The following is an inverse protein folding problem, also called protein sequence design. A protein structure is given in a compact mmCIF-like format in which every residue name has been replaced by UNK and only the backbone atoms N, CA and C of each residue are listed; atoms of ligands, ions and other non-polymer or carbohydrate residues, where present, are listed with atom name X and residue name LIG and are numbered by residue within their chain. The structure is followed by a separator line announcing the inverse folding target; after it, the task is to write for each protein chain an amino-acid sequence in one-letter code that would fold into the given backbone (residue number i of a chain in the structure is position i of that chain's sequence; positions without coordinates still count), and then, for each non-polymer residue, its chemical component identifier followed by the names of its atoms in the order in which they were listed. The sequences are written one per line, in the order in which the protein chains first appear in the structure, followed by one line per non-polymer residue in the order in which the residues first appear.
data_IF_767067395020
#
_entry.id   IF_767067395020
#
_cell.length_a   1.000
_cell.length_b   1.000
_cell.length_c   1.000
_cell.angle_alpha   90.00
_cell.angle_beta   90.00
_cell.angle_gamma   90.00
#
_symmetry.space_group_name_H-M   'P 1'
#
loop_
_entity.id
_entity.type
_entity.pdbx_description
1 polymer ?
#
# COMPACT_ATOMS: atom_id res chain seq x y z
N UNK A 1 -19.64 29.47 23.48
CA UNK A 1 -20.45 29.70 24.14
C UNK A 1 -20.72 28.26 25.38
N UNK A 2 -20.32 27.26 25.11
CA UNK A 2 -20.15 26.02 25.96
C UNK A 2 -18.92 25.51 26.04
N UNK A 3 -17.38 25.79 25.49
CA UNK A 3 -16.47 25.38 25.29
C UNK A 3 -16.11 23.51 25.54
N UNK A 4 -16.92 22.91 24.99
CA UNK A 4 -16.81 21.79 24.62
C UNK A 4 -15.56 21.41 23.90
N UNK A 5 -14.48 20.74 24.07
CA UNK A 5 -13.33 19.98 23.65
C UNK A 5 -13.60 19.43 22.64
N UNK A 6 -13.62 19.88 21.13
CA UNK A 6 -13.56 18.87 20.09
C UNK A 6 -12.25 18.43 19.19
N UNK A 7 -12.05 17.09 18.97
CA UNK A 7 -11.09 17.10 18.01
C UNK A 7 -11.49 16.67 16.68
N UNK A 8 -10.93 17.33 15.52
CA UNK A 8 -11.24 17.02 14.08
C UNK A 8 -10.11 16.48 13.43
N UNK A 9 -9.82 15.82 12.37
CA UNK A 9 -8.74 15.34 11.73
C UNK A 9 -9.09 16.48 10.38
N UNK A 10 -7.66 17.30 10.80
CA UNK A 10 -7.32 18.12 9.77
C UNK A 10 -6.38 17.40 9.08
N UNK A 11 -6.82 17.60 7.30
CA UNK A 11 -5.95 16.42 6.54
C UNK A 11 -4.46 17.80 6.14
N UNK A 12 -4.24 18.71 6.39
CA UNK A 12 -3.30 19.73 6.29
C UNK A 12 -2.22 19.87 7.06
N UNK A 13 -2.41 18.65 8.48
CA UNK A 13 -0.86 18.79 9.58
C UNK A 13 -0.69 17.36 9.48
N UNK A 14 0.37 17.33 9.05
CA UNK A 14 1.72 16.22 9.09
C UNK A 14 1.46 14.69 9.71
N UNK A 15 2.44 14.59 8.85
CA UNK A 15 2.74 12.92 9.42
C UNK A 15 2.25 11.68 10.87
N UNK A 16 1.98 12.39 11.98
CA UNK A 16 1.47 12.28 12.60
C UNK A 16 0.23 12.55 13.58
N UNK A 17 -0.75 12.75 12.76
CA UNK A 17 -1.97 13.14 12.82
C UNK A 17 -2.99 11.96 13.63
N UNK A 18 -2.31 10.40 13.18
CA UNK A 18 -3.15 9.35 13.90
C UNK A 18 -3.21 9.04 15.06
N UNK A 19 -1.88 9.01 15.90
CA UNK A 19 -1.42 8.44 17.52
C UNK A 19 -2.36 10.04 18.33
N UNK A 20 -2.55 11.34 17.58
CA UNK A 20 -3.86 11.96 17.85
C UNK A 20 -5.30 11.70 17.69
N UNK A 21 -5.61 11.37 16.51
CA UNK A 21 -6.91 10.63 16.56
C UNK A 21 -6.99 9.55 17.42
N UNK A 22 -6.28 8.81 17.70
CA UNK A 22 -5.96 7.26 18.37
C UNK A 22 -6.14 8.00 20.11
N UNK A 23 -5.53 8.88 20.29
CA UNK A 23 -5.35 9.63 21.60
C UNK A 23 -7.13 10.60 21.74
N UNK A 24 -7.43 11.18 20.53
CA UNK A 24 -9.12 11.33 20.64
C UNK A 24 -10.10 10.73 20.96
N UNK A 25 -10.09 9.11 20.40
CA UNK A 25 -11.07 8.60 20.26
C UNK A 25 -11.35 7.52 21.45
N UNK A 26 -9.96 7.84 22.25
CA UNK A 26 -9.36 7.27 23.62
C UNK A 26 -10.69 7.71 24.35
N UNK A 27 -10.34 9.32 24.49
CA UNK A 27 -10.68 10.20 25.15
C UNK A 27 -12.09 11.20 24.72
N UNK A 28 -12.58 10.97 24.27
CA UNK A 28 -13.94 10.63 23.55
C UNK A 28 -14.60 10.50 24.20
N UNK A 29 -16.03 11.04 24.76
CA UNK A 29 -17.47 10.86 24.86
C UNK A 29 -17.69 10.55 24.32
N UNK A 30 -18.24 10.69 22.54
CA UNK A 30 -18.82 10.68 21.74
C UNK A 30 -18.34 10.93 20.71
N UNK A 31 -17.96 9.61 19.16
CA UNK A 31 -17.22 9.97 18.51
C UNK A 31 -18.50 10.33 16.99
N UNK A 32 -18.66 11.50 16.93
CA UNK A 32 -19.56 12.26 15.74
C UNK A 32 -19.14 11.18 14.22
N UNK A 33 -20.11 10.80 13.61
CA UNK A 33 -19.41 10.53 12.29
C UNK A 33 -20.44 11.12 11.27
N UNK A 34 -19.32 12.12 10.24
CA UNK A 34 -20.11 13.01 9.46
C UNK A 34 -20.64 12.51 8.21
N UNK A 35 -21.57 11.78 8.26
CA UNK A 35 -22.13 10.43 6.69
C UNK A 35 -21.81 11.06 5.16
N UNK A 36 -21.06 10.81 4.50
CA UNK A 36 -21.35 11.06 3.62
C UNK A 36 -20.88 10.02 2.71
N UNK A 37 -21.10 9.55 1.14
CA UNK A 37 -20.53 9.04 0.22
C UNK A 37 -18.50 8.97 0.27
N UNK A 38 -18.30 10.07 0.39
CA UNK A 38 -16.73 9.82 0.82
C UNK A 38 -16.23 9.19 2.07
N UNK A 39 -17.13 9.58 2.79
CA UNK A 39 -16.82 8.99 4.52
C UNK A 39 -17.22 7.25 4.78
N UNK A 40 -17.92 6.86 3.22
CA UNK A 40 -18.22 5.27 3.13
C UNK A 40 -17.53 4.55 2.76
N UNK A 41 -16.32 5.24 1.77
CA UNK A 41 -15.21 4.42 1.01
C UNK A 41 -14.18 4.73 1.54
N UNK A 42 -14.01 5.99 2.90
CA UNK A 42 -12.54 6.09 3.11
C UNK A 42 -11.96 5.11 3.87
N UNK A 43 -10.86 5.15 3.73
CA UNK A 43 -10.09 3.46 4.59
C UNK A 43 -9.96 4.23 6.14
N UNK A 44 -9.82 5.21 6.18
CA UNK A 44 -9.43 6.14 7.68
C UNK A 44 -10.62 6.58 8.40
N UNK A 45 -11.72 6.80 7.97
CA UNK A 45 -13.00 6.88 8.12
C UNK A 45 -13.64 5.31 9.48
N UNK A 46 -13.12 4.30 8.64
CA UNK A 46 -13.48 2.80 8.52
C UNK A 46 -12.87 2.67 9.95
N UNK A 47 -11.25 2.79 9.68
CA UNK A 47 -10.25 2.57 10.90
C UNK A 47 -10.98 3.65 12.31
N UNK A 48 -11.20 4.50 12.03
CA UNK A 48 -11.75 5.48 13.14
C UNK A 48 -12.88 4.71 14.28
N UNK A 49 -13.97 4.25 13.02
CA UNK A 49 -14.98 3.82 13.58
C UNK A 49 -14.70 2.65 14.26
N UNK A 50 -14.28 1.66 13.43
CA UNK A 50 -13.91 0.53 13.80
C UNK A 50 -13.24 0.44 15.04
N UNK A 51 -12.57 1.48 15.31
CA UNK A 51 -11.77 1.35 16.69
C UNK A 51 -12.44 2.33 17.32
N UNK A 52 -13.12 2.94 17.83
CA UNK A 52 -14.18 3.51 18.35
C UNK A 52 -15.29 2.42 18.97
N UNK A 53 -15.81 1.31 18.36
CA UNK A 53 -16.40 0.95 18.55
C UNK A 53 -16.00 -0.40 19.42
N UNK A 54 -14.54 -0.87 18.76
CA UNK A 54 -13.85 -1.38 20.09
C UNK A 54 -13.78 -1.26 21.45
N UNK A 55 -13.96 -0.04 21.01
CA UNK A 55 -13.59 0.79 23.24
C UNK A 55 -14.76 1.10 23.30
N UNK A 56 -16.26 0.44 22.56
CA UNK A 56 -17.68 0.53 22.75
C UNK A 56 -17.57 2.48 23.01
N UNK A 57 -16.86 3.13 22.44
CA UNK A 57 -17.22 4.08 21.98
C UNK A 57 -18.76 5.12 21.92
N UNK A 58 -19.56 5.94 22.52
CA UNK A 58 -20.57 6.29 21.79
C UNK A 58 -20.47 6.47 19.95
N UNK A 59 -21.00 6.13 19.37
CA UNK A 59 -20.98 7.00 17.68
C UNK A 59 -22.19 7.70 17.73
N UNK A 60 -22.58 8.86 17.41
CA UNK A 60 -23.28 9.83 16.60
C UNK A 60 -23.22 9.89 15.43
N UNK A 61 -23.78 9.18 14.53
CA UNK A 61 -24.05 9.60 12.63
C UNK A 61 -25.13 10.87 12.73
N UNK A 62 -24.06 11.71 12.24
CA UNK A 62 -24.84 12.77 11.83
C UNK A 62 -24.47 13.13 10.22
N UNK A 63 -25.91 13.35 9.36
CA UNK A 63 -26.04 13.10 8.23
C UNK A 63 -26.18 14.57 7.40
N UNK A 64 -25.37 14.57 6.77
CA UNK A 64 -24.72 16.18 6.07
C UNK A 64 -25.48 16.40 4.75
N UNK A 65 -26.14 15.09 4.20
CA UNK A 65 -26.43 15.32 2.98
C UNK A 65 -28.14 14.50 3.23
N UNK A 66 -28.92 15.26 2.18
CA UNK A 66 -30.95 15.06 2.27
C UNK A 66 -30.59 13.04 2.12
N UNK A 67 -31.38 12.20 2.62
CA UNK A 67 -31.36 10.87 2.58
C UNK A 67 -31.66 10.35 1.18
N UNK A 68 -32.41 11.33 0.67
CA UNK A 68 -33.15 11.12 -0.76
C UNK A 68 -32.07 11.50 -1.72
N UNK A 69 -30.88 12.05 -1.21
CA UNK A 69 -29.81 12.44 -2.23
C UNK A 69 -28.84 10.92 -2.20
N UNK A 70 -28.45 10.84 -0.75
CA UNK A 70 -27.82 9.68 -0.84
C UNK A 70 -28.19 9.12 0.83
N UNK A 71 -27.68 7.48 0.94
CA UNK A 71 -27.94 7.06 1.94
C UNK A 71 -26.90 5.56 1.97
N UNK A 72 -26.25 5.29 3.49
CA UNK A 72 -25.27 4.46 3.56
C UNK A 72 -25.79 3.13 2.50
N UNK A 73 -24.46 2.21 2.00
CA UNK A 73 -24.97 1.54 0.70
C UNK A 73 -26.12 -0.12 1.54
N UNK A 74 -26.81 -0.17 1.02
CA UNK A 74 -27.39 -1.17 2.47
C UNK A 74 -26.83 -2.36 2.00
N UNK A 75 -26.70 -2.98 3.23
CA UNK A 75 -25.68 -4.36 3.68
C UNK A 75 -23.89 -3.95 3.55
N UNK A 76 -23.77 -2.91 3.22
CA UNK A 76 -22.14 -2.49 3.46
C UNK A 76 -22.04 -2.50 4.82
N UNK A 77 -20.74 -1.71 5.40
CA UNK A 77 -20.08 -1.83 6.51
C UNK A 77 -20.56 -0.78 7.36
N UNK A 78 -21.05 0.54 6.68
CA UNK A 78 -21.87 1.82 7.12
C UNK A 78 -23.44 1.14 8.09
N UNK A 79 -24.00 0.84 6.82
CA UNK A 79 -25.08 0.63 7.30
C UNK A 79 -25.52 -0.68 8.24
N UNK A 80 -24.34 -1.61 8.44
CA UNK A 80 -24.55 -2.65 9.42
C UNK A 80 -23.40 -1.71 10.86
N UNK A 81 -23.16 -0.87 10.91
CA UNK A 81 -22.47 -0.22 11.67
C UNK A 81 -23.17 0.88 12.70
N UNK A 82 -23.80 1.44 11.78
CA UNK A 82 -25.34 2.51 12.04
C UNK A 82 -26.24 2.54 12.46
N UNK A 83 -26.47 1.19 11.59
CA UNK A 83 -27.96 0.91 10.93
C UNK A 83 -29.13 0.87 11.89
N UNK A 84 -28.93 0.83 13.23
CA UNK A 84 -29.54 0.42 14.88
C UNK A 84 -29.54 2.34 15.06
N UNK A 85 -29.06 2.80 14.74
CA UNK A 85 -28.63 4.19 15.43
C UNK A 85 -29.88 5.88 14.54
N UNK A 86 -30.58 6.26 15.38
CA UNK A 86 -30.74 7.16 14.06
C UNK A 86 -30.13 8.86 13.90
N UNK A 87 -29.98 9.28 12.47
CA UNK A 87 -29.01 9.85 12.22
C UNK A 87 -29.48 11.35 12.58
N UNK A 88 -28.70 11.98 13.04
CA UNK A 88 -28.81 13.59 13.40
C UNK A 88 -28.67 14.10 11.94
N UNK A 89 -29.55 14.79 11.38
CA UNK A 89 -29.69 15.30 10.59
C UNK A 89 -29.36 17.36 10.50
N UNK A 90 -28.47 17.05 9.45
CA UNK A 90 -27.62 17.98 9.49
C UNK A 90 -27.85 18.66 7.62
N UNK A 91 -28.83 18.14 7.18
CA UNK A 91 -28.90 18.79 5.59
C UNK A 91 -29.46 20.03 4.96
N UNK A 92 -29.65 20.98 6.52
CA UNK A 92 -30.35 21.79 6.08
C UNK A 92 -28.70 23.10 5.72
N UNK A 93 -29.06 23.97 4.44
CA UNK A 93 -28.25 24.63 4.38
C UNK A 93 -27.50 26.00 4.65
N UNK A 94 -28.21 26.46 5.82
CA UNK A 94 -28.66 27.60 6.10
C UNK A 94 -27.51 27.64 7.44
N UNK A 95 -26.75 28.71 8.00
CA UNK A 95 -25.83 28.40 8.77
C UNK A 95 -26.42 28.61 10.14
N UNK A 96 -27.98 29.64 10.20
CA UNK A 96 -28.73 29.40 11.61
C UNK A 96 -29.33 27.85 11.68
N UNK A 97 -30.02 27.64 10.76
CA UNK A 97 -30.09 25.86 10.72
C UNK A 97 -28.66 25.24 11.55
N UNK A 98 -27.66 24.91 10.80
CA UNK A 98 -26.88 24.16 11.11
C UNK A 98 -26.47 24.85 12.62
N UNK A 99 -26.59 26.16 12.69
CA UNK A 99 -25.79 26.50 14.37
C UNK A 99 -27.22 25.74 15.72
N UNK A 100 -28.16 25.62 15.15
CA UNK A 100 -29.59 25.38 16.01
C UNK A 100 -29.21 23.55 16.10
N UNK A 101 -29.08 23.19 14.92
CA UNK A 101 -28.77 21.58 14.52
C UNK A 101 -27.87 21.22 15.50
N UNK A 102 -26.21 22.26 16.05
CA UNK A 102 -25.40 22.01 16.79
C UNK A 102 -25.50 21.97 18.19
N UNK A 103 -26.78 22.92 18.19
CA UNK A 103 -26.36 23.17 19.58
C UNK A 103 -27.95 21.69 20.56
N UNK A 104 -28.71 21.38 19.49
CA UNK A 104 -29.41 20.45 19.49
C UNK A 104 -28.65 19.20 19.90
N UNK A 105 -27.32 18.73 19.26
CA UNK A 105 -26.67 17.78 19.10
C UNK A 105 -26.13 17.70 20.45
N UNK A 106 -25.26 19.12 20.69
CA UNK A 106 -24.58 19.56 22.24
C UNK A 106 -25.35 18.80 23.33
N UNK A 107 -26.61 19.15 23.50
CA UNK A 107 -27.79 18.89 24.35
C UNK A 107 -28.14 17.46 24.44
N UNK A 108 -27.93 16.65 23.44
CA UNK A 108 -28.44 14.76 23.48
C UNK A 108 -27.30 14.54 23.36
N UNK A 109 -25.93 15.22 23.78
CA UNK A 109 -24.37 14.34 24.20
C UNK A 109 -23.85 14.69 25.80
N UNK A 110 -24.91 15.87 25.80
CA UNK A 110 -24.58 16.09 27.89
C UNK A 110 -25.80 15.11 28.44
N UNK A 111 -27.16 15.34 27.64
CA UNK A 111 -28.06 14.81 28.80
C UNK A 111 -28.23 13.33 28.59
N UNK A 112 -27.54 12.05 27.88
CA UNK A 112 -27.39 11.25 27.67
C UNK A 112 -26.46 10.46 29.17
N UNK A 113 -27.23 9.33 29.97
CA UNK A 113 -25.93 9.05 30.87
C UNK A 113 -25.65 8.02 30.59
N UNK A 114 -24.43 8.01 30.74
CA UNK A 114 -22.82 7.08 30.53
C UNK A 114 -23.12 5.84 31.10
N UNK A 115 -24.00 4.94 29.61
CA UNK A 115 -24.24 3.51 29.85
C UNK A 115 -23.35 2.46 29.08
N UNK A 116 -22.35 3.13 28.92
CA UNK A 116 -20.99 2.18 28.56
C UNK A 116 -20.11 2.19 29.42
N UNK A 117 -19.78 0.95 29.64
CA UNK A 117 -18.05 0.64 30.38
C UNK A 117 -17.03 0.72 29.12
N UNK A 118 -16.61 1.64 29.10
CA UNK A 118 -15.44 2.04 28.12
C UNK A 118 -14.31 0.84 28.25
N UNK A 119 -14.49 0.02 27.28
CA UNK A 119 -13.09 -1.01 27.16
C UNK A 119 -11.75 -0.30 27.33
N UNK A 120 -10.74 -0.59 27.73
CA UNK A 120 -9.81 -0.16 27.80
C UNK A 120 -9.34 -0.64 26.71
N UNK A 121 -8.52 0.10 25.84
CA UNK A 121 -8.04 -0.36 24.26
C UNK A 121 -6.91 -1.68 24.91
N UNK A 122 -7.10 -2.60 23.92
CA UNK A 122 -6.18 -3.61 24.13
C UNK A 122 -5.06 -3.52 23.37
N UNK A 123 -3.89 -3.94 24.05
CA UNK A 123 -2.34 -3.35 23.36
C UNK A 123 -2.56 -4.01 21.75
N UNK A 124 -2.80 -5.18 21.62
CA UNK A 124 -2.81 -5.94 20.80
C UNK A 124 -3.33 -4.87 19.45
N UNK A 125 -4.68 -4.48 19.71
CA UNK A 125 -5.34 -3.19 18.91
C UNK A 125 -5.01 -2.35 18.49
N UNK A 126 -4.32 -1.70 19.60
CA UNK A 126 -3.75 0.01 19.37
C UNK A 126 -2.62 -1.10 18.20
N UNK A 127 -1.65 -1.67 18.43
CA UNK A 127 -0.23 -2.27 17.54
C UNK A 127 -0.80 -2.18 16.24
N UNK A 128 -2.11 -2.87 16.12
CA UNK A 128 -2.34 -3.53 14.74
C UNK A 128 -3.06 -2.32 13.73
N UNK A 129 -3.66 -1.59 14.64
CA UNK A 129 -4.74 -0.48 13.91
C UNK A 129 -3.72 0.80 13.68
N UNK A 130 -2.74 1.25 14.98
CA UNK A 130 -1.58 2.64 14.74
C UNK A 130 -0.37 1.38 13.13
N UNK A 131 -0.25 0.19 12.89
CA UNK A 131 0.30 -0.29 11.56
C UNK A 131 -0.70 -0.20 10.64
N UNK A 132 -1.59 -0.80 10.37
CA UNK A 132 -2.98 -0.53 9.37
C UNK A 132 -3.19 1.21 8.80
N UNK A 133 -3.11 1.85 9.76
CA UNK A 133 -2.72 3.22 9.15
C UNK A 133 -1.58 3.82 8.48
N UNK A 134 -0.45 3.44 9.03
CA UNK A 134 1.10 3.62 8.31
C UNK A 134 0.82 3.31 6.60
N UNK A 135 0.23 1.87 6.60
CA UNK A 135 0.05 1.46 4.71
C UNK A 135 -0.94 2.42 4.41
N UNK A 136 -2.32 2.94 4.87
CA UNK A 136 -3.53 3.68 4.14
C UNK A 136 -2.47 4.74 3.55
N UNK A 137 -1.71 5.50 4.78
CA UNK A 137 -1.31 6.27 4.49
C UNK A 137 -0.15 6.94 3.30
N UNK A 138 0.78 5.69 3.21
CA UNK A 138 1.22 4.89 2.01
C UNK A 138 0.34 4.46 0.77
N UNK A 139 -1.15 4.87 0.66
CA UNK A 139 -1.62 4.50 -0.47
C UNK A 139 -1.58 5.57 -1.58
N UNK A 140 -0.37 6.55 -1.37
CA UNK A 140 -0.55 7.52 -2.56
C UNK A 140 1.16 7.51 -2.94
N UNK A 141 1.15 6.91 -4.48
CA UNK A 141 2.49 6.81 -4.82
C UNK A 141 2.96 8.71 -5.27
N UNK A 142 3.98 8.60 -5.39
CA UNK A 142 4.59 9.82 -5.79
C UNK A 142 5.20 9.82 -7.39
N UNK A 143 4.91 10.09 -8.51
CA UNK A 143 5.64 10.15 -9.88
C UNK A 143 6.75 10.43 -9.57
N UNK A 144 7.15 9.29 -10.78
CA UNK A 144 9.29 9.90 -10.71
C UNK A 144 9.20 11.26 -10.97
N UNK A 145 8.74 11.59 -12.11
CA UNK A 145 9.11 13.12 -12.78
C UNK A 145 8.07 14.14 -12.01
N UNK A 146 7.22 13.92 -11.43
CA UNK A 146 6.39 14.77 -10.61
C UNK A 146 5.85 14.83 -9.73
N UNK A 147 6.77 15.00 -8.94
CA UNK A 147 6.61 15.22 -7.34
C UNK A 147 5.22 15.47 -6.48
N UNK A 148 4.28 16.00 -7.25
CA UNK A 148 2.99 17.38 -6.97
C UNK A 148 1.95 16.48 -7.49
N UNK A 149 2.26 15.16 -7.99
CA UNK A 149 0.79 13.95 -8.80
C UNK A 149 1.48 13.25 -7.84
N UNK A 150 0.04 12.87 -6.97
CA UNK A 150 0.02 11.35 -5.91
C UNK A 150 -0.78 10.79 -6.34
N UNK A 151 -0.59 9.40 -6.99
CA UNK A 151 -1.57 8.71 -7.47
C UNK A 151 -1.85 7.97 -6.48
N UNK A 152 -3.70 7.07 -6.57
CA UNK A 152 -4.00 6.17 -5.63
C UNK A 152 -2.98 4.94 -6.22
N UNK A 153 -2.80 4.38 -4.94
CA UNK A 153 -1.82 2.72 -4.87
C UNK A 153 -2.73 1.82 -5.82
N UNK A 154 -3.83 2.11 -5.42
CA UNK A 154 -5.12 1.08 -6.15
C UNK A 154 -5.68 1.00 -7.87
N UNK A 155 -5.53 2.51 -7.91
CA UNK A 155 -5.34 2.80 -9.25
C UNK A 155 -4.32 2.81 -10.09
N UNK A 156 -2.85 2.78 -9.69
CA UNK A 156 -1.66 3.05 -10.22
C UNK A 156 -1.00 1.26 -10.44
N UNK A 157 -1.29 0.65 -9.40
CA UNK A 157 -1.30 -0.62 -9.10
C UNK A 157 -1.55 -1.69 -10.19
N UNK A 158 -0.64 -2.03 -10.65
CA UNK A 158 -1.13 -3.44 -12.23
C UNK A 158 -0.23 -4.65 -11.69
N UNK A 159 -1.71 -5.94 -11.91
CA UNK A 159 -1.31 -7.16 -11.25
C UNK A 159 0.39 -7.57 -11.94
N UNK A 160 1.06 -7.81 -11.38
CA UNK A 160 2.32 -8.39 -11.81
C UNK A 160 2.38 -9.99 -12.32
N UNK A 161 2.40 -10.06 -13.16
CA UNK A 161 2.15 -11.86 -13.27
C UNK A 161 3.79 -12.46 -12.60
N UNK A 162 3.07 -13.56 -12.08
CA UNK A 162 3.03 -14.51 -11.18
C UNK A 162 3.61 -16.11 -11.38
N UNK A 163 4.57 -16.99 -11.08
CA UNK A 163 4.82 -18.10 -11.60
C UNK A 163 5.41 -18.86 -10.50
N UNK A 164 4.83 -20.26 -10.49
CA UNK A 164 6.08 -21.07 -9.54
C UNK A 164 7.12 -21.37 -10.49
N UNK A 165 8.15 -22.23 -9.45
CA UNK A 165 9.46 -22.54 -10.45
C UNK A 165 9.14 -24.12 -10.98
N UNK A 166 7.87 -24.81 -10.39
CA UNK A 166 7.57 -26.10 -10.94
C UNK A 166 6.70 -25.94 -12.16
N UNK A 167 5.85 -25.07 -12.67
CA UNK A 167 5.24 -24.84 -13.48
C UNK A 167 6.69 -24.36 -14.31
N UNK A 168 7.57 -23.20 -14.07
CA UNK A 168 8.83 -22.78 -14.95
C UNK A 168 9.26 -24.24 -16.06
N UNK A 169 10.00 -24.92 -14.76
CA UNK A 169 10.33 -26.43 -14.98
C UNK A 169 10.12 -27.32 -15.95
N UNK A 170 8.27 -27.70 -15.75
CA UNK A 170 7.54 -27.83 -16.61
C UNK A 170 7.34 -27.46 -18.18
N UNK A 171 7.84 -26.03 -18.07
CA UNK A 171 7.56 -25.24 -19.56
C UNK A 171 8.97 -25.45 -19.94
N UNK A 172 9.90 -25.62 -19.39
CA UNK A 172 10.94 -25.50 -19.64
C UNK A 172 11.70 -27.06 -20.36
N UNK A 173 10.88 -27.89 -19.94
CA UNK A 173 10.98 -29.89 -20.39
C UNK A 173 10.35 -29.63 -21.81
N UNK A 174 9.40 -28.64 -22.03
CA UNK A 174 8.39 -28.75 -23.50
C UNK A 174 9.13 -27.81 -24.12
N UNK A 175 10.28 -27.02 -24.41
CA UNK A 175 10.52 -26.52 -25.58
C UNK A 175 12.03 -25.64 -25.33
N UNK A 176 12.73 -25.83 -26.48
CA UNK A 176 14.30 -25.96 -27.05
C UNK A 176 14.29 -24.01 -26.53
N UNK A 177 15.60 -23.42 -25.70
CA UNK A 177 15.59 -22.42 -24.56
C UNK A 177 16.60 -21.38 -26.00
N UNK A 178 16.33 -20.72 -26.84
CA UNK A 178 16.91 -19.26 -27.11
C UNK A 178 15.17 -18.27 -27.32
N UNK A 179 15.19 -17.18 -27.28
CA UNK A 179 14.28 -16.25 -27.79
C UNK A 179 13.17 -16.49 -27.57
N UNK A 180 12.74 -16.25 -26.06
CA UNK A 180 11.32 -16.21 -25.76
C UNK A 180 11.11 -14.87 -24.75
N UNK A 181 10.62 -13.77 -25.33
CA UNK A 181 10.14 -12.55 -24.58
C UNK A 181 8.85 -12.24 -25.22
N UNK A 182 8.64 -12.29 -26.53
CA UNK A 182 7.78 -11.96 -27.43
C UNK A 182 6.70 -12.88 -27.93
N UNK A 183 6.81 -14.21 -27.79
CA UNK A 183 5.52 -15.38 -28.20
C UNK A 183 5.14 -16.05 -27.95
N UNK A 184 4.67 -16.27 -26.57
CA UNK A 184 3.90 -17.20 -25.90
C UNK A 184 2.97 -16.77 -24.59
N UNK A 185 2.30 -15.38 -25.16
CA UNK A 185 1.27 -15.25 -24.14
C UNK A 185 0.15 -16.27 -23.70
N UNK A 186 -0.18 -17.25 -24.80
CA UNK A 186 -0.96 -18.48 -24.40
C UNK A 186 -1.01 -19.20 -24.00
N UNK A 187 0.83 -19.32 -23.25
CA UNK A 187 1.23 -20.52 -22.62
C UNK A 187 1.26 -20.01 -20.90
N UNK A 188 1.70 -18.51 -20.79
CA UNK A 188 1.79 -17.76 -19.66
C UNK A 188 0.51 -17.61 -18.71
N UNK A 189 -0.65 -17.34 -19.72
CA UNK A 189 -1.72 -16.80 -19.11
C UNK A 189 -2.64 -18.06 -18.09
N UNK A 190 -2.00 -19.01 -18.70
CA UNK A 190 -2.76 -20.49 -18.29
C UNK A 190 -2.21 -20.96 -16.75
N UNK A 191 -1.29 -20.18 -16.35
CA UNK A 191 -0.60 -20.62 -15.66
C UNK A 191 0.31 -19.58 -14.20
N UNK A 192 -0.60 -18.34 -14.35
CA UNK A 192 -0.61 -17.18 -13.29
C UNK A 192 -1.23 -17.25 -11.41
N UNK A 193 -0.43 -17.04 -10.81
CA UNK A 193 -0.72 -17.55 -9.51
C UNK A 193 -1.23 -15.20 -9.34
N UNK A 194 -2.54 -15.36 -8.51
CA UNK A 194 -3.10 -14.43 -8.70
C UNK A 194 -2.33 -14.31 -6.61
N UNK A 195 -1.93 -13.07 -6.55
CA UNK A 195 -1.60 -12.65 -5.23
C UNK A 195 -2.34 -13.38 -3.85
N UNK A 196 -3.93 -13.44 -3.99
CA UNK A 196 -4.46 -13.93 -2.98
C UNK A 196 -4.46 -15.45 -2.79
N UNK A 197 -3.47 -16.12 -3.90
CA UNK A 197 -3.57 -17.76 -3.62
C UNK A 197 -1.95 -18.28 -3.78
N UNK A 198 -0.83 -16.90 -3.44
CA UNK A 198 0.40 -17.38 -3.31
C UNK A 198 0.49 -18.72 -2.11
N UNK A 199 -0.04 -18.83 -1.72
CA UNK A 199 -0.13 -19.28 0.13
C UNK A 199 -1.08 -20.86 -0.31
N UNK A 200 -1.73 -20.84 -1.36
CA UNK A 200 -2.39 -22.53 -1.41
C UNK A 200 -1.67 -23.52 -1.70
N UNK A 201 -0.22 -23.25 -2.30
CA UNK A 201 0.70 -24.30 -2.16
C UNK A 201 1.08 -24.89 -0.64
N UNK A 202 1.48 -24.06 0.04
CA UNK A 202 1.91 -24.24 1.78
C UNK A 202 0.80 -25.02 2.34
N UNK A 203 1.61 -26.47 2.96
CA UNK A 203 1.21 -27.36 3.21
C UNK A 203 1.58 -27.31 4.82
N UNK A 204 2.80 -26.75 4.78
CA UNK A 204 3.01 -26.48 6.67
C UNK A 204 2.85 -25.65 7.03
N UNK A 205 2.87 -25.90 8.52
CA UNK A 205 2.41 -25.00 9.80
C UNK A 205 2.78 -23.10 9.84
N UNK A 206 4.04 -23.30 8.75
CA UNK A 206 4.81 -21.83 8.76
C UNK A 206 4.66 -21.73 7.75
N UNK A 207 4.11 -20.60 6.85
CA UNK A 207 3.99 -20.37 5.32
C UNK A 207 5.01 -19.19 4.85
N UNK A 208 6.18 -20.03 4.21
CA UNK A 208 7.35 -19.72 3.78
C UNK A 208 7.58 -19.33 2.30
N UNK A 209 7.47 -18.65 1.54
CA UNK A 209 7.23 -17.90 0.29
C UNK A 209 8.79 -17.18 -0.09
N UNK A 210 8.82 -17.51 -1.24
CA UNK A 210 9.73 -16.61 -1.56
C UNK A 210 10.01 -16.49 -3.12
N UNK A 211 9.45 -14.84 -3.64
CA UNK A 211 9.22 -14.35 -4.67
C UNK A 211 10.27 -13.48 -5.05
N UNK A 212 10.99 -13.91 -6.43
CA UNK A 212 12.21 -13.96 -7.35
C UNK A 212 11.69 -12.84 -8.31
N UNK A 213 12.64 -11.89 -8.64
CA UNK A 213 12.44 -10.80 -9.92
C UNK A 213 13.28 -10.04 -10.14
N UNK A 214 13.55 -9.66 -11.54
CA UNK A 214 14.66 -8.69 -11.54
C UNK A 214 14.72 -7.71 -11.40
N UNK A 215 15.86 -6.57 -10.92
CA UNK A 215 15.78 -5.53 -10.83
C UNK A 215 14.36 -4.59 -11.30
N UNK A 216 13.80 -3.68 -11.57
CA UNK A 216 12.41 -2.85 -11.47
C UNK A 216 11.51 -3.59 -12.07
N UNK A 217 11.26 -4.39 -11.96
CA UNK A 217 10.17 -5.43 -11.87
C UNK A 217 8.83 -5.39 -11.28
N UNK A 218 8.60 -4.08 -9.88
CA UNK A 218 8.01 -4.22 -8.94
C UNK A 218 7.77 -5.20 -7.72
N UNK A 219 9.05 -5.56 -7.30
CA UNK A 219 9.26 -6.71 -6.07
C UNK A 219 8.68 -5.65 -4.88
N UNK A 220 8.82 -4.09 -4.47
CA UNK A 220 9.04 -3.67 -3.78
C UNK A 220 7.64 -2.93 -3.69
N UNK A 221 6.78 -2.66 -4.99
CA UNK A 221 5.97 -2.16 -5.35
C UNK A 221 4.56 -2.88 -4.96
N UNK A 222 4.79 -4.30 -5.02
CA UNK A 222 4.23 -5.73 -4.57
C UNK A 222 4.10 -5.56 -3.07
N UNK A 223 5.22 -5.81 -2.21
CA UNK A 223 4.90 -5.41 -1.09
C UNK A 223 4.12 -4.12 -0.27
N UNK A 224 4.45 -3.10 -0.97
CA UNK A 224 3.53 -2.00 -0.69
C UNK A 224 2.20 -2.36 -0.88
N UNK A 225 1.93 -2.44 -1.74
CA UNK A 225 0.42 -3.10 -2.52
C UNK A 225 -0.26 -3.89 -1.75
N UNK A 226 0.33 -5.02 -1.01
CA UNK A 226 -0.10 -6.38 -0.46
C UNK A 226 -0.48 -5.76 1.47
N UNK A 227 0.20 -4.94 1.73
CA UNK A 227 0.57 -4.64 3.00
C UNK A 227 -0.55 -3.44 3.30
N UNK A 228 -0.92 -2.39 2.08
CA UNK A 228 -2.16 -1.90 1.95
C UNK A 228 -3.31 -2.29 1.67
N UNK A 229 -3.43 -3.71 1.11
CA UNK A 229 -4.80 -4.31 0.93
C UNK A 229 -4.96 -4.94 2.14
N UNK A 230 -4.11 -5.35 3.07
CA UNK A 230 -4.30 -6.02 4.21
C UNK A 230 -4.72 -4.94 5.02
N UNK A 231 -4.19 -3.74 5.39
CA UNK A 231 -4.76 -2.62 6.05
C UNK A 231 -6.14 -2.43 5.71
N UNK A 232 -6.42 -2.11 4.75
CA UNK A 232 -7.88 -2.06 4.37
C UNK A 232 -8.84 -3.05 4.38
N UNK A 233 -8.29 -4.08 4.63
CA UNK A 233 -9.38 -5.61 4.40
C UNK A 233 -9.18 -5.98 3.49
N UNK A 234 -8.93 -6.35 2.20
CA UNK A 234 -9.23 -7.14 1.50
C UNK A 234 -8.27 -7.85 0.77
N UNK A 235 -7.09 -8.32 1.75
CA UNK A 235 -6.39 -9.27 1.62
C UNK A 235 -5.58 -10.13 2.50
N UNK A 236 -5.53 -11.49 2.92
CA UNK A 236 -4.89 -12.24 3.96
C UNK A 236 -5.36 -11.51 5.33
N UNK A 237 -7.19 -11.34 5.66
CA UNK A 237 -7.69 -11.71 7.00
C UNK A 237 -7.22 -12.51 7.62
N UNK A 238 -6.97 -14.24 7.62
CA UNK A 238 -6.63 -14.51 8.07
C UNK A 238 -5.30 -14.11 9.34
N UNK A 239 -4.52 -13.39 9.08
CA UNK A 239 -3.03 -12.67 9.83
C UNK A 239 -3.83 -11.45 10.68
N UNK A 240 -3.83 -11.34 11.96
CA UNK A 240 -3.92 -10.57 12.72
C UNK A 240 -3.20 -9.24 12.38
N UNK A 241 -1.42 -9.66 12.05
CA UNK A 241 -0.34 -8.68 11.68
C UNK A 241 0.11 -9.04 10.97
N UNK A 242 0.12 -8.00 9.79
CA UNK A 242 1.18 -7.76 8.51
C UNK A 242 2.41 -6.93 8.32
N UNK A 243 3.36 -7.48 9.09
CA UNK A 243 4.95 -6.45 9.12
C UNK A 243 5.53 -6.75 7.77
N UNK A 244 5.90 -5.44 7.52
CA UNK A 244 6.57 -5.05 5.96
C UNK A 244 8.53 -4.91 6.43
N UNK A 245 9.25 -5.55 6.59
CA UNK A 245 10.79 -4.97 6.77
C UNK A 245 11.27 -4.57 5.60
N UNK A 246 11.64 -3.48 5.11
CA UNK A 246 12.95 -3.13 3.95
C UNK A 246 14.39 -3.28 4.66
N UNK A 247 14.39 -4.79 4.22
CA UNK A 247 16.07 -5.58 4.88
C UNK A 247 16.67 -5.06 4.20
N UNK A 248 16.87 -4.22 3.17
CA UNK A 248 18.31 -2.82 2.96
C UNK A 248 18.62 -1.69 3.99
N UNK A 249 17.17 -1.18 4.82
CA UNK A 249 17.36 -0.29 5.96
C UNK A 249 17.67 -0.96 6.99
N UNK A 250 18.06 -2.31 7.37
CA UNK A 250 18.93 -2.84 8.79
C UNK A 250 19.75 -2.47 8.49
N UNK A 251 20.18 -1.13 9.03
CA UNK A 251 22.32 -1.19 9.23
C UNK A 251 22.25 -0.79 9.94
N UNK A 252 23.62 -0.85 10.49
CA UNK A 252 24.38 -0.36 11.74
C UNK A 252 23.64 0.75 12.32
N UNK A 253 23.84 1.92 11.65
CA UNK A 253 23.69 3.04 11.62
C UNK A 253 22.25 3.23 12.28
N UNK A 254 21.46 2.78 11.10
CA UNK A 254 20.22 2.69 11.95
C UNK A 254 19.41 1.60 13.57
N UNK A 255 20.37 0.92 13.81
CA UNK A 255 20.20 0.39 14.93
C UNK A 255 21.00 0.02 15.76
N UNK A 256 21.97 1.28 16.20
CA UNK A 256 22.89 1.57 17.07
C UNK A 256 23.08 1.25 18.73
N UNK A 257 21.56 0.85 19.15
CA UNK A 257 21.26 0.77 20.50
C UNK A 257 21.29 -0.28 21.87
N UNK A 258 21.16 -1.47 20.67
CA UNK A 258 21.22 -2.38 21.55
C UNK A 258 22.59 -3.57 20.54
N UNK A 259 22.90 -4.57 21.76
CA UNK A 259 23.83 -5.22 20.67
C UNK A 259 23.24 -6.56 19.89
N UNK A 260 22.13 -6.97 20.46
CA UNK A 260 20.86 -8.28 19.55
C UNK A 260 19.29 -7.05 20.27
N UNK A 261 19.12 -7.58 18.96
CA UNK A 261 17.26 -6.74 18.43
C UNK A 261 16.76 -8.26 18.39
N UNK A 262 15.66 -8.00 19.00
CA UNK A 262 14.43 -9.08 18.92
C UNK A 262 13.39 -8.44 18.13
N UNK A 263 12.62 -9.53 17.27
CA UNK A 263 11.46 -8.93 16.20
C UNK A 263 10.70 -7.64 16.83
N UNK A 264 10.45 -7.68 17.82
CA UNK A 264 9.80 -6.58 18.44
C UNK A 264 10.38 -5.14 18.35
N UNK A 265 11.59 -5.13 18.52
CA UNK A 265 12.86 -3.90 18.78
C UNK A 265 12.57 -3.78 17.32
N UNK A 266 12.47 -4.17 16.41
CA UNK A 266 12.76 -3.90 14.87
C UNK A 266 11.27 -3.80 14.71
N UNK A 267 10.31 -3.89 15.23
CA UNK A 267 8.60 -3.04 14.74
C UNK A 267 8.51 -1.60 15.73
N UNK A 268 10.09 -2.12 16.80
CA UNK A 268 9.36 -0.03 17.63
C UNK A 268 10.27 0.53 16.31
N UNK A 269 11.25 0.29 16.39
CA UNK A 269 11.99 1.09 15.59
C UNK A 269 11.40 1.15 14.03
N UNK A 270 11.26 0.89 13.37
CA UNK A 270 10.65 0.78 11.78
C UNK A 270 9.17 1.76 12.14
N UNK A 271 8.12 1.32 12.78
CA UNK A 271 7.12 1.87 12.96
C UNK A 271 6.92 2.89 14.04
N UNK A 272 7.65 2.95 15.33
CA UNK A 272 7.53 3.81 16.29
C UNK A 272 8.35 4.61 16.74
N UNK A 273 8.92 5.36 15.39
CA UNK A 273 10.51 6.26 15.71
C UNK A 273 10.01 7.22 16.77
N UNK A 274 10.16 7.16 18.12
CA UNK A 274 10.37 8.15 18.93
C UNK A 274 9.88 7.98 19.96
N UNK A 275 8.92 6.77 19.60
CA UNK A 275 7.68 6.08 20.79
C UNK A 275 7.96 4.89 21.13
N UNK A 276 8.22 4.74 22.05
CA UNK A 276 8.43 3.33 23.26
C UNK A 276 7.17 2.35 23.03
N UNK A 277 7.11 1.25 22.66
CA UNK A 277 6.09 0.54 22.83
C UNK A 277 5.61 0.30 24.22
N UNK A 278 4.90 0.24 24.80
CA UNK A 278 4.91 -0.20 26.10
C UNK A 278 4.66 -1.62 26.64
N UNK A 279 5.18 -2.14 27.66
CA UNK A 279 4.99 -3.31 28.23
C UNK A 279 3.94 -4.57 27.55
N UNK A 280 3.34 -3.78 27.72
CA UNK A 280 1.96 -4.70 27.33
C UNK A 280 1.96 -4.90 25.66
N UNK A 281 1.76 -3.70 25.37
CA UNK A 281 2.08 -4.19 23.63
C UNK A 281 3.08 -4.78 23.62
N UNK A 282 4.07 -4.59 23.68
CA UNK A 282 5.42 -5.60 23.75
C UNK A 282 5.15 -7.13 23.67
N UNK A 283 3.93 -7.27 24.75
CA UNK A 283 3.67 -8.38 25.31
C UNK A 283 2.77 -8.74 24.35
N UNK A 284 1.91 -8.38 23.99
CA UNK A 284 0.73 -8.37 22.96
C UNK A 284 1.33 -9.16 21.78
N UNK A 285 2.25 -8.26 21.19
CA UNK A 285 2.76 -8.95 19.84
C UNK A 285 3.90 -10.45 19.97
N UNK A 286 4.40 -10.29 21.05
CA UNK A 286 4.96 -11.65 21.20
C UNK A 286 3.74 -12.95 21.17
N UNK A 287 2.82 -12.93 21.89
CA UNK A 287 1.47 -13.47 21.78
C UNK A 287 1.29 -13.95 20.33
N UNK A 288 0.74 -12.62 19.44
CA UNK A 288 0.81 -12.62 18.52
C UNK A 288 1.53 -13.44 17.44
N UNK A 289 3.04 -13.52 18.19
CA UNK A 289 3.69 -14.25 16.99
C UNK A 289 4.11 -15.97 17.08
N UNK A 290 3.85 -16.53 18.90
CA UNK A 290 3.80 -17.52 19.67
C UNK A 290 2.40 -18.14 19.18
N UNK A 291 1.32 -17.28 18.46
CA UNK A 291 -0.02 -17.87 17.88
C UNK A 291 0.09 -17.96 16.37
N UNK A 292 1.36 -17.49 15.49
CA UNK A 292 1.37 -17.83 14.05
C UNK A 292 0.43 -17.03 13.17
N UNK A 293 0.11 -15.66 13.94
CA UNK A 293 -1.39 -14.92 13.81
C UNK A 293 -0.29 -13.71 13.15
N UNK A 294 1.36 -13.84 12.78
CA UNK A 294 2.09 -12.47 12.11
C UNK A 294 2.49 -13.19 11.08
N UNK A 295 2.33 -12.24 9.92
CA UNK A 295 3.04 -12.29 8.19
C UNK A 295 4.05 -11.77 8.30
N UNK A 296 5.36 -11.88 8.14
CA UNK A 296 6.30 -10.95 7.58
C UNK A 296 6.73 -10.69 5.93
N UNK A 297 6.39 -9.67 6.55
CA UNK A 297 7.15 -9.06 4.61
C UNK A 297 8.71 -8.60 4.23
N UNK A 298 9.38 -9.41 3.71
CA UNK A 298 10.67 -9.26 4.06
C UNK A 298 11.21 -8.78 2.53
N UNK A 299 11.62 -7.41 2.49
CA UNK A 299 11.84 -6.98 0.78
C UNK A 299 13.13 -6.79 0.75
N UNK A 300 13.81 -7.21 -0.44
CA UNK A 300 15.23 -6.80 -0.94
C UNK A 300 16.46 -7.48 -0.26
N UNK A 301 15.73 -9.00 0.19
CA UNK A 301 16.93 -10.09 0.46
C UNK A 301 18.37 -9.82 -0.24
N UNK A 302 18.75 -9.62 -1.38
CA UNK A 302 19.86 -9.69 -2.61
C UNK A 302 20.89 -8.74 -1.66
N UNK A 303 19.98 -7.78 -1.24
CA UNK A 303 21.28 -6.43 -0.47
C UNK A 303 21.53 -7.08 0.74
N UNK A 304 20.84 -7.57 1.51
CA UNK A 304 21.51 -8.35 3.35
C UNK A 304 21.87 -8.81 3.10
N UNK A 305 22.14 -10.24 2.36
CA UNK A 305 22.17 -11.28 2.79
C UNK A 305 24.04 -11.70 2.35
N UNK A 306 24.75 -10.54 1.67
CA UNK A 306 26.25 -10.60 1.76
C UNK A 306 26.70 -9.76 3.31
N UNK A 307 25.76 -8.78 3.73
CA UNK A 307 26.69 -8.11 4.90
C UNK A 307 25.23 -7.90 6.19
N UNK A 308 25.07 -8.83 6.24
CA UNK A 308 24.04 -8.88 8.05
C UNK A 308 24.50 -8.21 9.08
N UNK A 309 24.09 -6.98 9.19
CA UNK A 309 24.59 -6.33 10.61
C UNK A 309 24.33 -7.66 11.79
N UNK A 310 25.05 -7.37 12.61
CA UNK A 310 25.65 -8.87 13.66
C UNK A 310 24.23 -8.33 14.79
N UNK A 311 23.69 -7.12 14.85
CA UNK A 311 22.51 -6.11 15.80
C UNK A 311 21.17 -7.22 15.33
N UNK A 312 21.18 -7.09 14.32
CA UNK A 312 19.69 -7.61 13.71
C UNK A 312 19.96 -8.99 13.78
N UNK A 313 20.71 -9.58 13.32
CA UNK A 313 20.93 -11.19 12.94
C UNK A 313 19.70 -11.88 13.71
N UNK A 314 20.18 -11.92 15.04
CA UNK A 314 18.80 -12.64 15.96
C UNK A 314 18.05 -12.53 15.37
N UNK A 315 16.85 -11.10 15.58
CA UNK A 315 15.66 -10.79 15.06
C UNK A 315 15.51 -11.51 13.74
N UNK A 316 16.38 -11.71 13.01
CA UNK A 316 16.35 -11.86 11.68
C UNK A 316 15.83 -13.52 11.52
N UNK A 317 17.12 -14.60 12.17
CA UNK A 317 16.86 -15.48 11.91
C UNK A 317 15.60 -16.21 12.95
N UNK A 318 15.08 -15.51 13.81
CA UNK A 318 13.57 -16.37 14.52
C UNK A 318 12.51 -15.78 13.82
N UNK A 319 13.04 -14.66 12.82
CA UNK A 319 11.43 -14.61 12.43
C UNK A 319 11.36 -15.61 11.07
N UNK A 320 12.38 -15.64 10.31
CA UNK A 320 13.31 -16.69 9.15
C UNK A 320 12.35 -18.24 10.08
N UNK A 321 12.97 -18.91 11.01
CA UNK A 321 12.97 -19.69 11.64
C UNK A 321 11.16 -20.38 12.33
N UNK A 322 10.60 -19.62 12.59
CA UNK A 322 9.96 -19.43 13.19
C UNK A 322 8.43 -18.99 12.57
N UNK A 323 8.46 -17.85 11.90
CA UNK A 323 7.15 -17.05 11.38
C UNK A 323 6.89 -17.58 10.09
N UNK A 324 5.75 -17.09 9.47
CA UNK A 324 5.17 -16.56 8.10
C UNK A 324 6.03 -16.06 7.83
N UNK A 325 6.68 -16.25 6.19
CA UNK A 325 7.08 -14.88 5.60
C UNK A 325 6.80 -14.99 3.96
N UNK A 326 6.79 -13.38 3.57
CA UNK A 326 7.27 -13.24 1.85
C UNK A 326 8.49 -12.85 2.03
N UNK A 327 9.48 -13.60 1.50
CA UNK A 327 10.63 -12.62 0.74
C UNK A 327 10.78 -12.54 -0.34
N UNK A 328 11.07 -11.17 -0.41
CA UNK A 328 11.10 -10.89 -2.24
C UNK A 328 12.94 -10.58 -2.32
N UNK A 329 13.53 -11.52 -3.66
CA UNK A 329 14.87 -10.93 -3.84
C UNK A 329 15.11 -10.61 -5.13
N UNK A 330 15.93 -10.21 -5.77
CA UNK A 330 17.26 -10.42 -7.26
C UNK A 330 17.26 -12.05 -7.15
N UNK A 331 17.65 -12.78 -8.47
CA UNK A 331 18.17 -14.01 -8.31
C UNK A 331 19.79 -13.79 -7.93
N UNK A 332 19.66 -14.73 -6.95
CA UNK A 332 20.95 -14.93 -6.23
C UNK A 332 21.02 -15.97 -5.07
N UNK A 333 22.26 -16.84 -5.01
CA UNK A 333 22.28 -17.50 -3.81
C UNK A 333 21.55 -17.73 -2.63
N UNK A 334 20.40 -18.56 -2.11
CA UNK A 334 19.96 -19.02 -1.38
C UNK A 334 20.32 -19.57 -0.53
N UNK A 335 20.79 -19.23 1.03
CA UNK A 335 20.93 -20.40 1.60
C UNK A 335 19.66 -20.16 3.18
N UNK A 336 18.62 -19.91 2.76
CA UNK A 336 17.34 -20.00 3.67
C UNK A 336 16.05 -21.33 3.34
N UNK A 337 15.09 -21.55 4.41
CA UNK A 337 14.67 -22.52 4.35
C UNK A 337 13.17 -22.36 3.57
N UNK A 338 12.99 -21.93 2.24
CA UNK A 338 11.30 -22.13 1.99
C UNK A 338 10.79 -23.36 1.27
N UNK A 339 9.23 -22.86 1.30
CA UNK A 339 8.57 -23.96 1.19
C UNK A 339 8.33 -24.11 -0.70
N UNK A 340 7.98 -22.76 -0.91
CA UNK A 340 6.95 -22.43 -2.04
C UNK A 340 8.23 -21.28 -2.89
N UNK A 341 8.65 -21.15 -4.05
CA UNK A 341 9.47 -20.13 -4.76
C UNK A 341 8.55 -19.86 -5.72
N UNK A 342 9.04 -18.76 -6.22
CA UNK A 342 7.60 -17.65 -7.32
C UNK A 342 8.78 -16.88 -7.67
N UNK A 343 8.23 -16.60 -9.15
CA UNK A 343 9.15 -15.75 -9.97
C UNK A 343 7.87 -14.70 -10.52
N UNK A 344 8.27 -13.57 -10.60
CA UNK A 344 7.42 -12.11 -10.63
C UNK A 344 8.05 -12.07 -12.19
N UNK A 345 7.68 -12.31 -13.58
CA UNK A 345 7.68 -12.05 -14.78
C UNK A 345 7.97 -10.68 -15.14
N UNK A 346 6.82 -9.51 -14.52
CA UNK A 346 6.63 -8.45 -15.28
C UNK A 346 4.84 -8.50 -15.41
N UNK A 347 4.84 -7.51 -16.29
CA UNK A 347 4.44 -7.24 -17.46
C UNK A 347 3.54 -8.37 -18.63
N UNK A 348 2.56 -8.38 -19.10
CA UNK A 348 2.16 -8.80 -20.32
C UNK A 348 1.25 -8.04 -21.02
N UNK A 349 1.39 -8.60 -22.75
CA UNK A 349 1.43 -7.45 -23.52
C UNK A 349 -0.06 -5.95 -23.15
N UNK A 350 -1.43 -7.43 -22.50
CA UNK A 350 -1.85 -6.77 -22.41
C UNK A 350 -2.00 -5.24 -20.95
N UNK A 351 -1.14 -5.61 -20.05
CA UNK A 351 -0.88 -5.00 -19.07
C UNK A 351 -0.01 -3.87 -19.17
N UNK A 352 1.14 -3.47 -20.48
CA UNK A 352 1.28 -3.14 -21.24
C UNK A 352 0.77 -1.75 -21.69
N UNK A 353 -0.48 -1.87 -21.98
CA UNK A 353 -1.69 -1.85 -22.69
C UNK A 353 -2.09 -0.45 -21.98
N UNK A 354 -2.75 -0.93 -21.03
CA UNK A 354 -3.41 -0.50 -20.12
C UNK A 354 -2.66 0.70 -18.99
N UNK A 355 -1.40 0.48 -18.76
CA UNK A 355 -0.63 1.20 -17.81
C UNK A 355 -0.16 2.28 -19.07
N UNK A 356 0.02 2.26 -20.16
CA UNK A 356 -0.23 3.29 -21.22
C UNK A 356 -1.13 4.27 -21.37
N UNK A 357 -2.23 3.91 -20.70
CA UNK A 357 -3.45 4.67 -20.89
C UNK A 357 -3.76 5.29 -19.72
N UNK A 358 -3.53 4.59 -18.77
CA UNK A 358 -3.92 5.09 -17.31
C UNK A 358 -2.90 6.22 -17.32
N UNK A 359 -1.44 6.07 -17.69
CA UNK A 359 -0.53 7.21 -17.54
C UNK A 359 -0.99 8.79 -18.05
N UNK A 360 -1.42 8.31 -18.95
CA UNK A 360 -1.80 8.89 -20.10
C UNK A 360 -3.40 9.89 -19.45
N UNK A 361 -3.58 9.20 -19.05
CA UNK A 361 -5.41 9.82 -18.82
C UNK A 361 -4.99 10.31 -17.16
N UNK A 362 -3.53 10.32 -16.16
CA UNK A 362 -3.69 10.68 -15.20
C UNK A 362 -2.86 11.96 -15.00
N UNK A 363 -2.37 12.32 -16.37
CA UNK A 363 -1.32 13.33 -16.66
C UNK A 363 -2.18 14.17 -17.85
N UNK A 364 -2.88 14.19 -18.06
CA UNK A 364 -4.07 14.76 -18.56
C UNK A 364 -4.73 15.87 -18.19
N UNK A 365 -4.56 17.35 -18.11
CA UNK A 365 -5.56 18.36 -17.63
C UNK A 365 -6.11 18.28 -18.90
N UNK A 366 -7.12 17.49 -19.17
CA UNK A 366 -8.71 17.99 -20.33
C UNK A 366 -8.19 18.66 -21.36
N UNK A 367 -6.81 18.29 -22.51
CA UNK A 367 -6.95 18.50 -23.35
C UNK A 367 -6.62 17.34 -24.40
N UNK A 368 -7.58 17.23 -25.56
CA UNK A 368 -7.78 16.66 -26.82
C UNK A 368 -5.97 15.72 -27.09
N UNK A 369 -5.30 16.06 -26.71
CA UNK A 369 -3.55 16.07 -27.31
C UNK A 369 -3.33 14.71 -27.05
N UNK A 370 -4.01 14.33 -25.93
CA UNK A 370 -3.31 12.66 -25.14
C UNK A 370 -3.79 11.35 -25.63
N UNK A 371 -5.05 11.53 -26.17
CA UNK A 371 -6.00 10.52 -26.99
C UNK A 371 -4.90 10.60 -28.32
N UNK A 372 -4.33 10.79 -28.86
CA UNK A 372 -3.34 11.08 -30.37
C UNK A 372 -2.24 10.35 -29.67
N UNK A 373 -1.56 10.42 -28.60
CA UNK A 373 -0.47 10.23 -28.19
C UNK A 373 -0.21 8.92 -27.85
N UNK A 374 -1.59 8.13 -27.20
CA UNK A 374 -1.61 6.47 -26.63
C UNK A 374 -1.39 5.62 -28.12
N UNK A 375 -1.83 6.02 -29.07
CA UNK A 375 -2.04 5.10 -30.41
C UNK A 375 -0.39 5.65 -30.81
N UNK A 376 0.08 6.62 -30.96
CA UNK A 376 1.50 6.48 -31.85
C UNK A 376 2.59 5.78 -30.71
N UNK A 377 2.66 5.72 -29.41
CA UNK A 377 3.59 5.20 -28.55
C UNK A 377 3.28 3.86 -28.24
N UNK A 378 2.35 3.12 -28.97
CA UNK A 378 2.05 1.89 -29.01
C UNK A 378 2.49 1.05 -30.43
N UNK A 379 1.68 1.95 -31.34
CA UNK A 379 2.51 1.79 -32.60
C UNK A 379 4.06 1.65 -32.57
N UNK A 380 5.03 2.55 -32.25
CA UNK A 380 6.48 2.99 -32.16
C UNK A 380 6.60 1.50 -31.25
N UNK A 381 6.02 0.96 -29.90
CA UNK A 381 6.96 0.59 -29.05
C UNK A 381 6.56 -0.90 -29.94
N UNK A 382 5.28 -1.22 -30.76
CA UNK A 382 5.05 -2.27 -31.21
C UNK A 382 6.02 -2.94 -32.59
N UNK A 383 6.39 -1.72 -33.07
CA UNK A 383 7.48 -1.53 -34.51
C UNK A 383 8.63 -1.79 -34.15
N UNK A 384 9.17 -1.85 -32.61
CA UNK A 384 10.31 -1.95 -32.35
C UNK A 384 10.79 -3.05 -31.74
N UNK A 385 10.89 -4.24 -32.15
CA UNK A 385 11.17 -5.42 -30.72
C UNK A 385 12.09 -5.50 -29.39
N UNK A 386 13.05 -4.45 -29.43
CA UNK A 386 13.98 -4.42 -28.26
C UNK A 386 12.89 -3.09 -27.27
N UNK A 387 12.56 -2.55 -27.61
CA UNK A 387 11.19 -1.34 -27.33
C UNK A 387 10.34 -2.30 -26.38
N UNK A 388 9.92 -3.08 -26.94
CA UNK A 388 8.94 -3.83 -26.66
C UNK A 388 9.27 -4.68 -26.10
N UNK A 389 10.07 -5.70 -25.89
CA UNK A 389 11.12 -6.71 -24.67
C UNK A 389 11.05 -6.13 -23.26
N UNK A 390 11.40 -4.81 -23.47
CA UNK A 390 12.25 -4.23 -22.01
C UNK A 390 10.92 -3.97 -21.64
N UNK A 391 9.62 -3.30 -22.42
CA UNK A 391 8.63 -2.52 -21.58
C UNK A 391 7.40 -3.24 -20.97
N UNK A 392 8.24 -4.81 -20.72
CA UNK A 392 7.82 -5.65 -20.08
C UNK A 392 8.10 -5.91 -18.71
N UNK A 393 9.24 -5.00 -18.12
CA UNK A 393 9.98 -4.73 -17.32
C UNK A 393 9.12 -2.93 -16.40
N UNK A 394 8.11 -3.12 -15.71
CA UNK A 394 7.48 -1.71 -15.28
C UNK A 394 8.33 -0.55 -15.26
N UNK A 395 9.33 -0.58 -14.74
CA UNK A 395 10.49 0.84 -14.21
C UNK A 395 10.63 1.08 -16.08
N UNK A 396 10.75 0.31 -16.82
CA UNK A 396 11.01 0.56 -18.17
C UNK A 396 9.86 1.17 -19.01
N UNK A 397 8.56 0.59 -18.70
CA UNK A 397 7.52 1.11 -19.25
C UNK A 397 7.63 2.47 -18.27
N UNK A 398 7.54 2.48 -17.14
CA UNK A 398 7.22 4.00 -17.07
C UNK A 398 8.29 5.05 -17.01
N UNK A 399 9.70 4.24 -17.41
CA UNK A 399 10.89 5.71 -18.20
C UNK A 399 10.46 5.78 -19.74
N UNK A 400 9.89 4.77 -20.30
CA UNK A 400 9.37 5.23 -21.60
C UNK A 400 8.08 6.25 -21.90
N UNK A 401 6.97 5.63 -21.29
CA UNK A 401 5.81 7.04 -21.38
C UNK A 401 6.99 8.30 -20.79
N UNK A 402 7.34 8.15 -19.35
CA UNK A 402 7.70 9.30 -19.05
C UNK A 402 8.62 10.40 -19.85
N UNK A 403 9.30 10.17 -20.88
CA UNK A 403 10.09 10.53 -21.96
C UNK A 403 9.47 11.26 -22.66
N UNK A 404 8.56 10.23 -23.64
CA UNK A 404 7.95 10.40 -24.86
C UNK A 404 7.79 11.53 -25.00
N UNK A 405 6.91 12.52 -24.31
CA UNK A 405 6.50 13.93 -24.82
C UNK A 405 7.31 14.78 -24.92
N UNK A 406 8.96 14.53 -24.02
CA UNK A 406 9.70 15.26 -24.05
C UNK A 406 11.13 15.06 -25.19
N UNK A 407 10.82 13.97 -25.56
CA UNK A 407 11.86 13.31 -26.99
C UNK A 407 10.97 13.09 -27.97
N UNK A 408 12.13 14.16 -29.33
CA UNK A 408 11.86 13.52 -30.81
C UNK A 408 12.24 11.96 -31.15
N UNK A 409 11.50 10.90 -31.38
CA UNK A 409 12.01 9.64 -31.94
C UNK A 409 11.87 9.28 -33.49
N UNK A 410 11.62 10.48 -33.83
CA UNK A 410 12.30 10.09 -35.37
C UNK A 410 13.38 9.73 -35.86
N UNK A 411 14.23 9.45 -35.04
CA UNK A 411 15.86 9.27 -35.73
C UNK A 411 16.18 8.41 -34.98
N UNK A 412 15.63 7.65 -33.82
CA UNK A 412 15.81 6.14 -32.85
C UNK A 412 15.60 5.17 -33.50
N UNK A 413 16.65 4.55 -34.69
CA UNK A 413 16.16 2.95 -35.40
C UNK A 413 16.12 2.08 -34.64
N UNK A 414 17.51 2.35 -33.39
CA UNK A 414 17.60 1.27 -32.31
C UNK A 414 17.80 1.85 -30.71
N UNK A 415 16.19 1.92 -30.08
CA UNK A 415 16.54 1.70 -28.95
C UNK A 415 17.01 0.76 -27.88
N UNK A 416 18.30 1.01 -26.99
CA UNK A 416 18.48 0.32 -25.73
C UNK A 416 18.22 0.99 -24.44
N UNK A 417 18.17 0.00 -23.82
CA UNK A 417 18.14 0.51 -22.24
C UNK A 417 19.07 1.37 -21.80
N UNK A 418 20.28 1.28 -22.34
CA UNK A 418 21.14 3.06 -21.87
C UNK A 418 20.47 4.21 -22.78
N UNK A 419 20.15 3.94 -23.91
CA UNK A 419 19.66 5.05 -24.40
C UNK A 419 18.36 5.69 -23.95
N UNK A 420 17.23 4.92 -23.39
CA UNK A 420 16.33 5.05 -22.98
C UNK A 420 16.71 5.87 -21.25
N UNK A 421 17.42 5.30 -20.86
CA UNK A 421 18.22 6.40 -19.14
C UNK A 421 18.91 7.54 -20.24
N UNK A 422 19.72 7.70 -21.05
CA UNK A 422 20.31 9.33 -21.65
C UNK A 422 19.15 10.18 -21.93
N UNK A 423 17.81 9.68 -22.35
CA UNK A 423 17.09 10.38 -22.98
C UNK A 423 15.96 10.87 -21.63
N UNK A 424 15.97 9.79 -20.31
CA UNK A 424 15.55 10.14 -18.87
C UNK A 424 16.54 10.76 -18.00
N UNK A 425 17.68 11.21 -18.20
CA UNK A 425 18.44 12.02 -17.49
C UNK A 425 18.68 13.46 -18.24
N UNK A 426 18.11 13.60 -19.49
CA UNK A 426 18.19 14.90 -20.01
C UNK A 426 16.76 15.20 -20.06
N UNK A 427 15.76 14.51 -19.77
CA UNK A 427 14.53 15.25 -19.84
C UNK A 427 14.27 15.81 -18.31
N UNK A 428 15.10 14.76 -17.29
CA UNK A 428 15.08 15.71 -15.92
C UNK A 428 16.34 17.09 -15.72
N UNK A 429 16.90 16.85 -16.68
CA UNK A 429 17.78 18.64 -16.72
C UNK A 429 16.68 19.39 -17.30
N UNK A 430 16.21 19.20 -18.22
CA UNK A 430 15.10 20.29 -18.49
C UNK A 430 13.97 20.61 -17.78
N UNK A 431 13.88 19.89 -16.85
CA UNK A 431 12.95 20.07 -15.66
C UNK A 431 13.41 21.05 -15.29
N UNK A 432 14.52 20.74 -14.38
CA UNK A 432 15.12 21.41 -13.41
C UNK A 432 15.72 22.48 -13.94
N UNK A 433 16.19 22.70 -15.31
CA UNK A 433 15.93 24.33 -15.67
C UNK A 433 14.80 24.91 -15.85
N UNK A 434 13.98 24.34 -16.54
CA UNK A 434 12.40 24.94 -16.64
C UNK A 434 12.16 25.69 -14.84
N UNK A 435 12.13 24.71 -14.09
CA UNK A 435 11.96 25.14 -12.71
C UNK A 435 12.53 26.41 -12.13
N UNK A 436 13.88 26.52 -12.80
CA UNK A 436 14.88 27.69 -12.60
C UNK A 436 14.55 28.77 -13.24
N UNK A 437 13.69 29.02 -14.23
CA UNK A 437 13.59 29.77 -15.29
C UNK A 437 15.02 29.92 -15.48
N UNK A 438 15.75 29.17 -16.48
CA UNK A 438 17.26 28.67 -17.17
C UNK A 438 16.86 28.24 -18.46
N UNK A 439 17.64 28.49 -19.73
CA UNK A 439 17.61 27.98 -21.04
C UNK A 439 18.05 27.12 -20.83
N UNK A 440 18.24 25.65 -21.47
CA UNK A 440 18.75 24.38 -21.85
C UNK A 440 19.88 24.51 -22.81
#
# INVERSE_FOLDING_TARGET
EKNVPVWFDDPDVDDNNYDKMMKAVENAHTVCCFLTAKYEVSPYCILELQYAKKLNKRITPCMFVDKNQWKPTTGKWLDLMIGSIVPFDFSGSSKEIITQKTRELISEVEFEPLYNQDNLPEPKDKLVISIKHKYLQKGQIKSICNKTISLSIENSYFNLSMITTKQQEEARKNQNYVNVVSNNEEIWSKKLINIEDIFKECRHKTKKIHCLGRAGIGKSMLCDYVTYLWAKGDLWSEYELVILVRLHELTKERYPRLDEYMPVDLIEQEYFRGDRLSFEERNAFRKMCKSHNVLWILDGYDKFTHRIPKQVKHAFNEIIDKEHYVLTSRPCAINLSYETKIEIIGFVDSDIENYIRQYFYQSSDETNTTSDEIPKLLNFMKSNPSVWAIAHTPINLELLCTVWIDTDWSNTANVTITTLYEHFVNCLCKQYLRQRNMDY
#
